data_IF_202547544981
#
_entry.id   IF_202547544981
#
_cell.length_a   1.000
_cell.length_b   1.000
_cell.length_c   1.000
_cell.angle_alpha   90.00
_cell.angle_beta   90.00
_cell.angle_gamma   90.00
#
_symmetry.space_group_name_H-M   'P 1'
#
loop_
_entity.id
_entity.type
_entity.pdbx_description
1 polymer ?
#
# COMPACT_ATOMS: atom_id res chain seq x y z
N UNK A 1 -0.46 8.63 -2.73
CA UNK A 1 0.37 10.39 -2.37
C UNK A 1 0.38 11.65 -2.61
N UNK A 2 0.67 11.82 -4.04
CA UNK A 2 -0.02 13.36 -4.11
C UNK A 2 -1.44 13.32 -4.51
N UNK A 3 -2.27 13.05 -4.51
CA UNK A 3 -3.65 12.54 -4.12
C UNK A 3 -4.13 12.93 -3.23
N UNK A 4 -3.45 12.45 -1.68
CA UNK A 4 -3.42 12.95 -0.34
C UNK A 4 -3.56 14.16 -0.39
N UNK A 5 -2.07 15.17 -0.67
CA UNK A 5 -1.86 16.09 -0.52
C UNK A 5 -3.05 17.25 -1.57
N UNK A 6 -3.59 16.92 -2.59
CA UNK A 6 -4.79 17.81 -3.24
C UNK A 6 -5.15 17.80 -2.41
N UNK A 7 -6.30 16.66 -1.89
CA UNK A 7 -7.23 16.23 -1.37
C UNK A 7 -7.15 17.45 -0.07
N UNK A 8 -6.01 17.36 0.53
CA UNK A 8 -5.67 17.96 1.69
C UNK A 8 -5.60 19.59 1.79
N UNK A 9 -5.28 20.00 0.34
CA UNK A 9 -4.88 21.05 0.21
C UNK A 9 -6.17 22.27 -0.01
N UNK A 10 -7.32 21.21 -0.67
CA UNK A 10 -8.61 21.29 -1.54
C UNK A 10 -9.37 22.14 -0.15
N UNK A 11 -9.88 21.16 0.88
CA UNK A 11 -10.44 20.97 2.23
C UNK A 11 -9.32 22.42 3.07
N UNK A 12 -8.36 22.44 3.14
CA UNK A 12 -7.43 23.80 3.84
C UNK A 12 -8.11 24.60 3.05
N UNK A 13 -8.43 25.09 1.45
CA UNK A 13 -8.75 26.09 1.40
C UNK A 13 -10.42 26.35 1.42
N UNK A 14 -11.07 25.24 1.44
CA UNK A 14 -12.41 25.46 2.06
C UNK A 14 -12.27 25.89 3.23
N UNK A 15 -11.66 25.23 4.17
CA UNK A 15 -11.72 26.04 5.41
C UNK A 15 -11.79 27.30 5.83
N UNK A 16 -10.89 27.96 4.86
CA UNK A 16 -10.22 29.36 5.09
C UNK A 16 -11.65 29.80 4.31
N UNK A 17 -12.17 29.48 3.36
CA UNK A 17 -13.29 30.17 2.56
C UNK A 17 -14.04 30.43 3.59
N UNK A 18 -14.50 29.21 3.92
CA UNK A 18 -15.90 29.21 5.41
C UNK A 18 -15.40 30.14 6.51
N UNK A 19 -14.40 30.29 7.31
CA UNK A 19 -13.80 31.27 7.94
C UNK A 19 -13.90 32.38 8.17
N UNK A 20 -13.53 32.53 6.18
CA UNK A 20 -13.41 34.12 6.06
C UNK A 20 -15.19 34.55 5.65
N UNK A 21 -15.80 34.24 5.50
CA UNK A 21 -17.18 34.14 4.88
C UNK A 21 -18.40 34.36 5.75
N UNK A 22 -18.00 33.70 7.49
CA UNK A 22 -18.89 33.29 8.44
C UNK A 22 -18.39 34.95 9.29
N UNK A 23 -16.89 34.90 9.43
CA UNK A 23 -16.40 35.96 10.38
C UNK A 23 -16.68 37.32 9.96
N UNK A 24 -17.36 38.61 9.08
CA UNK A 24 -18.26 39.47 9.04
C UNK A 24 -19.40 39.38 9.76
N UNK A 25 -20.10 38.01 9.24
CA UNK A 25 -21.55 38.18 9.75
C UNK A 25 -21.75 37.44 11.24
N UNK A 26 -20.80 36.84 11.79
CA UNK A 26 -20.52 36.16 13.40
C UNK A 26 -20.81 37.78 14.10
N UNK A 27 -22.04 37.17 15.18
CA UNK A 27 -22.20 38.47 16.64
C UNK A 27 -21.15 38.41 17.26
N UNK A 28 -20.38 37.39 17.53
CA UNK A 28 -19.16 37.27 18.36
C UNK A 28 -17.99 36.59 17.76
N UNK A 29 -17.01 37.18 18.02
CA UNK A 29 -15.33 36.64 17.26
C UNK A 29 -14.91 35.83 17.23
N UNK A 30 -15.76 34.29 17.67
CA UNK A 30 -15.29 33.18 18.38
C UNK A 30 -15.16 31.93 16.93
N UNK A 31 -14.64 32.77 15.37
CA UNK A 31 -14.52 31.80 14.43
C UNK A 31 -12.84 31.44 14.16
N UNK A 32 -12.74 30.42 13.92
CA UNK A 32 -11.13 29.94 14.07
C UNK A 32 -10.10 31.12 13.55
N UNK A 33 -10.23 31.77 12.81
CA UNK A 33 -9.43 32.57 12.01
C UNK A 33 -9.42 34.13 13.28
N UNK A 34 -10.45 33.98 14.02
CA UNK A 34 -10.31 34.87 15.05
C UNK A 34 -9.53 34.46 16.14
N UNK A 35 -9.22 32.96 16.67
CA UNK A 35 -8.46 32.81 17.51
C UNK A 35 -7.14 32.70 16.95
N UNK A 36 -7.06 32.25 15.97
CA UNK A 36 -5.36 32.00 15.04
C UNK A 36 -5.05 34.06 15.54
N UNK A 37 -5.85 34.65 15.25
CA UNK A 37 -5.58 36.38 14.96
C UNK A 37 -5.11 36.44 16.51
N UNK A 38 -5.52 36.05 17.46
CA UNK A 38 -5.41 36.29 18.83
C UNK A 38 -4.23 35.56 19.90
N UNK A 39 -3.60 34.20 18.97
CA UNK A 39 -2.61 33.20 19.30
C UNK A 39 -1.64 33.97 18.93
N UNK A 40 -1.96 34.93 17.65
CA UNK A 40 -0.62 35.12 16.87
C UNK A 40 -0.39 36.60 17.00
N UNK A 41 -1.27 37.46 18.41
CA UNK A 41 -1.20 38.71 18.58
C UNK A 41 -1.73 39.56 17.19
N UNK A 42 -2.53 39.46 16.32
CA UNK A 42 -2.13 39.98 15.01
C UNK A 42 -3.79 40.29 14.86
N UNK A 43 -4.24 41.06 15.56
CA UNK A 43 -5.16 41.08 15.39
C UNK A 43 -6.40 41.89 13.98
N UNK A 44 -7.35 41.67 14.27
CA UNK A 44 -8.33 42.38 13.53
C UNK A 44 -8.91 43.70 13.77
N UNK A 45 -8.83 44.43 13.05
CA UNK A 45 -9.81 45.93 13.04
C UNK A 45 -11.11 46.17 12.97
N UNK A 46 -11.62 47.36 13.32
CA UNK A 46 -12.87 47.02 13.45
C UNK A 46 -13.75 47.32 11.90
N UNK A 47 -12.49 47.81 10.66
CA UNK A 47 -12.95 47.95 9.09
C UNK A 47 -12.61 46.49 8.54
N UNK A 48 -12.61 45.65 9.48
CA UNK A 48 -12.35 43.99 8.94
C UNK A 48 -10.52 43.80 8.59
N UNK A 49 -9.93 45.07 8.27
CA UNK A 49 -8.64 45.09 8.39
C UNK A 49 -7.86 44.59 8.95
N UNK A 50 -6.46 44.02 8.32
CA UNK A 50 -5.57 43.51 9.47
C UNK A 50 -5.60 42.05 9.39
N UNK A 51 -4.98 41.73 10.55
CA UNK A 51 -5.59 40.24 10.87
C UNK A 51 -4.00 39.21 10.56
N UNK A 52 -3.91 37.99 10.46
CA UNK A 52 -2.70 37.48 10.03
C UNK A 52 -2.27 37.43 8.49
N UNK A 53 -0.88 36.88 8.65
CA UNK A 53 -0.75 37.26 7.40
C UNK A 53 -1.15 35.64 6.44
N UNK A 54 -1.45 36.21 5.16
CA UNK A 54 -2.24 34.86 4.25
C UNK A 54 -0.98 34.02 4.63
N UNK A 55 0.19 33.83 4.42
CA UNK A 55 1.15 32.73 4.84
C UNK A 55 0.88 31.98 6.12
N UNK A 56 0.31 32.87 7.73
CA UNK A 56 -0.39 32.11 8.63
C UNK A 56 -1.50 31.44 8.33
N UNK A 57 -2.41 32.11 7.84
CA UNK A 57 -3.65 31.23 7.37
C UNK A 57 -3.48 30.15 6.48
N UNK A 58 -3.16 30.05 5.62
CA UNK A 58 -2.76 28.90 4.69
C UNK A 58 -2.04 28.00 5.66
N UNK A 59 -0.66 28.02 6.58
CA UNK A 59 -0.17 26.79 7.31
C UNK A 59 -1.33 26.33 8.16
N UNK A 60 -2.01 27.06 8.97
CA UNK A 60 -2.69 26.39 9.71
C UNK A 60 -4.21 26.11 9.48
N UNK A 61 -4.56 27.00 8.19
CA UNK A 61 -5.37 25.95 7.32
C UNK A 61 -4.86 24.51 7.08
N UNK A 62 -4.00 24.27 6.34
CA UNK A 62 -3.49 23.14 6.00
C UNK A 62 -3.05 22.08 7.07
N UNK A 63 -3.06 23.29 8.50
CA UNK A 63 -1.97 22.19 9.40
C UNK A 63 -3.98 21.65 10.12
N UNK A 64 -4.26 22.17 10.12
CA UNK A 64 -5.50 21.24 10.80
C UNK A 64 -6.71 20.42 9.89
N UNK A 65 -6.61 20.87 8.74
CA UNK A 65 -7.10 19.45 7.99
C UNK A 65 -6.25 18.53 7.67
N UNK A 66 -4.32 18.63 7.71
CA UNK A 66 -3.76 17.28 7.59
C UNK A 66 -3.94 16.18 9.16
N UNK A 67 -3.94 17.34 10.39
CA UNK A 67 -4.42 16.72 11.50
C UNK A 67 -5.72 16.16 11.63
N UNK A 68 -6.82 16.86 11.13
CA UNK A 68 -8.06 15.98 10.91
C UNK A 68 -8.40 14.83 10.39
N UNK A 69 -7.55 14.82 8.72
CA UNK A 69 -7.61 13.68 8.06
C UNK A 69 -6.89 12.76 8.37
N UNK A 70 -5.60 13.11 9.06
CA UNK A 70 -4.67 11.95 9.57
C UNK A 70 -5.39 11.42 11.28
N UNK A 71 -6.63 12.02 11.56
CA UNK A 71 -7.35 11.65 12.88
C UNK A 71 -6.02 12.21 14.23
N UNK A 72 -5.16 12.52 14.13
CA UNK A 72 -4.62 13.21 15.05
C UNK A 72 -5.25 14.14 15.75
N UNK A 73 -6.00 15.00 15.30
CA UNK A 73 -7.13 16.21 16.21
C UNK A 73 -5.86 16.78 17.46
N UNK A 74 -5.04 17.49 17.16
CA UNK A 74 -4.84 18.30 18.48
C UNK A 74 -5.16 19.19 19.54
N UNK A 75 -6.47 19.22 18.62
CA UNK A 75 -7.14 20.40 19.20
C UNK A 75 -7.22 21.62 19.49
N UNK A 76 -5.76 22.38 18.84
CA UNK A 76 -4.90 23.76 19.11
C UNK A 76 -6.02 24.95 17.64
N UNK A 77 -6.15 24.08 16.77
CA UNK A 77 -7.13 24.28 15.70
C UNK A 77 -8.33 24.23 15.70
N UNK A 78 -9.37 24.69 16.38
CA UNK A 78 -10.83 23.97 16.22
C UNK A 78 -11.94 24.34 15.56
N UNK A 79 -13.05 24.17 15.22
CA UNK A 79 -14.31 24.68 14.55
C UNK A 79 -15.20 25.03 15.80
N UNK A 80 -15.59 26.06 15.58
CA UNK A 80 -16.32 26.69 16.99
C UNK A 80 -17.99 27.28 16.79
N UNK A 81 -17.77 27.30 15.52
CA UNK A 81 -19.16 27.64 14.85
C UNK A 81 -20.03 26.46 14.23
N UNK A 82 -21.15 26.52 14.16
CA UNK A 82 -21.93 25.27 13.47
C UNK A 82 -21.51 25.12 12.01
N UNK A 83 -20.79 25.95 10.88
CA UNK A 83 -20.70 25.70 9.61
C UNK A 83 -19.05 24.53 9.76
N UNK A 84 -18.59 25.79 10.52
CA UNK A 84 -16.88 24.70 10.81
C UNK A 84 -16.98 23.92 11.38
N UNK A 85 -18.03 23.14 12.44
CA UNK A 85 -17.98 22.15 13.08
C UNK A 85 -18.71 21.03 11.81
N UNK A 86 -19.70 21.45 11.21
CA UNK A 86 -20.72 20.73 10.11
C UNK A 86 -19.68 20.40 8.74
N UNK A 87 -18.55 21.37 8.48
CA UNK A 87 -17.31 21.04 7.72
C UNK A 87 -16.40 20.13 8.27
N UNK A 88 -15.92 20.33 10.03
CA UNK A 88 -14.60 19.05 10.27
C UNK A 88 -15.65 17.90 10.41
N UNK A 89 -16.86 17.09 10.59
CA UNK A 89 -17.32 16.31 10.35
C UNK A 89 -17.51 16.06 9.17
N UNK A 90 -17.69 16.11 8.14
CA UNK A 90 -17.66 15.80 6.73
C UNK A 90 -15.98 16.00 6.48
N UNK A 91 -15.09 16.54 6.93
CA UNK A 91 -13.48 15.96 6.76
C UNK A 91 -12.99 15.13 7.44
N UNK A 92 -14.01 14.66 8.69
CA UNK A 92 -13.34 13.25 9.42
C UNK A 92 -13.93 12.40 8.60
N UNK A 93 -15.03 11.92 7.76
CA UNK A 93 -15.94 11.16 6.94
C UNK A 93 -14.87 10.85 6.11
N UNK A 94 -14.62 11.84 5.51
CA UNK A 94 -13.69 11.96 4.28
C UNK A 94 -12.17 11.53 4.52
N UNK A 95 -11.64 11.98 5.63
CA UNK A 95 -10.30 11.80 6.44
C UNK A 95 -10.16 10.31 6.40
N UNK A 96 -11.18 8.85 7.13
CA UNK A 96 -11.41 8.21 7.52
C UNK A 96 -11.43 7.20 6.67
N UNK A 97 -11.96 7.37 5.69
CA UNK A 97 -12.04 6.52 4.06
C UNK A 97 -10.85 6.71 3.64
N UNK A 98 -9.97 7.73 3.24
CA UNK A 98 -8.87 8.03 2.79
C UNK A 98 -7.80 7.13 3.59
N UNK A 99 -7.60 7.62 5.02
CA UNK A 99 -6.75 6.34 5.91
C UNK A 99 -6.99 5.02 5.31
N UNK A 100 -8.17 4.50 5.73
CA UNK A 100 -8.26 2.74 5.32
C UNK A 100 -7.52 2.35 4.17
N UNK A 101 -7.96 3.32 2.64
CA UNK A 101 -7.57 3.23 1.50
C UNK A 101 -5.83 3.30 1.19
N UNK A 102 -5.24 4.44 2.39
CA UNK A 102 -4.14 4.34 2.09
C UNK A 102 -3.60 2.74 2.90
N UNK A 103 -3.46 2.78 4.40
CA UNK A 103 -3.40 1.20 5.13
C UNK A 103 -3.91 0.22 4.52
N UNK A 104 -4.94 0.34 3.38
CA UNK A 104 -5.45 -1.06 2.83
C UNK A 104 -4.05 -1.49 1.75
N UNK A 105 -4.03 -0.35 0.73
CA UNK A 105 -2.61 -0.55 -0.18
C UNK A 105 -1.65 -0.88 0.49
N UNK A 106 -1.42 -0.44 1.62
CA UNK A 106 0.30 -0.60 2.35
C UNK A 106 0.39 -1.85 2.53
N UNK A 107 -1.35 -2.18 3.40
CA UNK A 107 -1.18 -3.77 3.68
C UNK A 107 -1.07 -4.59 2.29
N UNK A 108 -1.96 -4.38 1.53
CA UNK A 108 -1.78 -4.93 0.03
C UNK A 108 0.17 -5.19 -0.90
N UNK A 109 0.61 -4.36 -0.31
CA UNK A 109 2.21 -4.03 -0.51
C UNK A 109 2.78 -4.58 0.25
N UNK A 110 2.59 -5.36 1.61
CA UNK A 110 3.69 -6.03 2.42
C UNK A 110 2.83 -7.59 1.90
N UNK A 111 1.84 -7.55 1.83
CA UNK A 111 1.46 -8.82 1.72
C UNK A 111 2.14 -9.61 0.39
N UNK A 112 2.09 -8.58 -0.76
CA UNK A 112 2.48 -9.16 -2.19
C UNK A 112 4.30 -9.33 -2.20
N UNK A 113 5.04 -8.52 -1.27
CA UNK A 113 6.60 -8.63 -0.97
C UNK A 113 6.70 -9.47 -0.27
N UNK A 114 5.62 -10.08 1.06
CA UNK A 114 5.71 -11.42 1.33
C UNK A 114 5.62 -12.16 1.07
N UNK A 115 4.78 -12.64 0.07
CA UNK A 115 3.88 -13.64 -0.59
C UNK A 115 4.78 -14.51 -1.01
N UNK A 116 5.92 -14.53 -1.19
CA UNK A 116 7.03 -15.54 -1.69
C UNK A 116 7.83 -16.50 -0.47
N UNK A 117 7.82 -15.62 0.42
CA UNK A 117 8.17 -16.23 1.79
C UNK A 117 7.00 -16.87 2.77
N UNK A 118 6.16 -16.30 2.69
CA UNK A 118 4.69 -16.55 3.26
C UNK A 118 4.50 -18.27 2.15
N UNK A 119 4.70 -18.26 1.18
CA UNK A 119 4.61 -19.41 0.44
C UNK A 119 5.13 -20.65 0.40
N UNK A 120 6.50 -20.26 0.90
CA UNK A 120 7.34 -21.28 1.28
C UNK A 120 7.20 -21.75 2.75
N UNK A 121 6.98 -20.94 3.69
CA UNK A 121 7.05 -21.46 5.25
C UNK A 121 5.70 -21.96 4.90
N UNK A 122 4.43 -21.85 4.36
CA UNK A 122 3.20 -22.59 4.02
C UNK A 122 3.29 -23.99 3.15
N UNK A 123 4.24 -23.84 2.54
CA UNK A 123 4.40 -25.55 1.91
C UNK A 123 5.28 -26.23 2.65
N UNK A 124 6.19 -25.73 3.48
CA UNK A 124 7.38 -26.25 4.57
C UNK A 124 6.71 -26.72 5.62
N UNK A 125 5.28 -26.11 5.86
CA UNK A 125 4.64 -26.42 7.45
C UNK A 125 3.79 -27.62 6.80
N UNK A 126 3.57 -27.89 5.63
CA UNK A 126 2.49 -28.79 5.24
C UNK A 126 3.86 -29.97 5.27
N UNK A 127 4.95 -30.35 4.99
CA UNK A 127 5.98 -31.11 4.83
C UNK A 127 5.93 -31.58 6.49
N UNK A 128 6.14 -30.58 7.06
CA UNK A 128 6.32 -30.94 8.88
C UNK A 128 5.35 -31.78 9.06
N UNK A 129 4.04 -31.14 9.15
CA UNK A 129 2.62 -31.92 9.20
C UNK A 129 2.62 -32.99 8.64
N UNK A 130 3.22 -33.52 7.63
CA UNK A 130 3.45 -35.38 7.00
C UNK A 130 4.10 -35.55 7.73
N UNK A 131 5.40 -35.89 8.10
CA UNK A 131 6.50 -36.05 8.85
C UNK A 131 6.34 -36.41 10.23
N UNK A 132 5.22 -35.36 10.97
CA UNK A 132 4.72 -35.20 12.03
C UNK A 132 3.62 -36.68 12.34
N UNK A 133 2.56 -36.51 11.37
CA UNK A 133 1.63 -37.45 11.37
C UNK A 133 1.73 -38.99 11.11
N UNK A 134 2.57 -38.89 10.52
CA UNK A 134 3.54 -40.69 9.85
C UNK A 134 4.12 -41.00 11.31
N UNK A 135 4.69 -40.25 11.95
CA UNK A 135 5.76 -40.55 12.54
C UNK A 135 7.13 -40.42 12.26
N UNK A 136 7.35 -40.07 11.14
CA UNK A 136 9.08 -40.48 10.42
C UNK A 136 9.99 -40.34 11.13
N UNK A 137 10.80 -41.61 11.40
CA UNK A 137 12.41 -41.04 12.12
C UNK A 137 12.77 -40.32 11.48
N UNK A 138 13.92 -39.48 12.60
CA UNK A 138 14.76 -38.71 12.18
C UNK A 138 15.79 -38.17 11.75
N UNK A 139 16.52 -39.30 10.62
CA UNK A 139 17.27 -39.64 9.64
C UNK A 139 16.59 -38.83 8.60
N UNK A 140 15.37 -39.97 8.11
CA UNK A 140 14.58 -39.47 6.57
C UNK A 140 13.99 -38.28 7.27
N UNK A 141 13.46 -38.20 8.14
CA UNK A 141 12.71 -36.74 8.69
C UNK A 141 13.73 -35.40 7.92
N UNK A 142 15.30 -35.23 8.46
CA UNK A 142 16.38 -34.49 8.09
C UNK A 142 16.78 -34.50 7.11
N UNK A 143 16.21 -35.68 5.99
CA UNK A 143 16.71 -35.63 4.34
C UNK A 143 15.13 -34.62 4.11
N UNK A 144 14.29 -34.89 4.44
CA UNK A 144 12.63 -34.57 3.94
C UNK A 144 13.01 -32.74 4.01
N UNK A 145 13.53 -32.39 4.89
CA UNK A 145 13.49 -31.07 4.97
C UNK A 145 14.99 -30.53 4.33
N UNK A 146 15.87 -31.10 4.23
CA UNK A 146 17.08 -30.78 3.46
C UNK A 146 16.21 -30.77 2.26
N UNK A 147 15.80 -31.89 1.56
CA UNK A 147 15.24 -31.62 -0.11
C UNK A 147 14.67 -30.75 -0.60
N UNK A 148 13.60 -30.22 0.60
CA UNK A 148 12.64 -29.54 0.10
C UNK A 148 12.93 -27.88 0.17
N UNK A 149 14.07 -27.89 1.02
CA UNK A 149 14.96 -26.56 1.49
C UNK A 149 15.72 -26.16 0.01
N UNK A 150 16.67 -27.39 -0.33
CA UNK A 150 17.27 -27.48 -1.91
C UNK A 150 16.02 -27.16 -2.94
N UNK A 151 15.19 -27.83 -3.09
CA UNK A 151 14.12 -27.76 -4.23
C UNK A 151 13.67 -26.46 -4.26
N UNK A 152 13.19 -26.17 -3.17
CA UNK A 152 12.97 -24.52 -3.19
C UNK A 152 13.81 -23.47 -3.44
N UNK A 153 15.12 -23.53 -3.29
CA UNK A 153 15.80 -22.90 -3.48
C UNK A 153 16.18 -22.90 -4.96
N UNK A 154 16.16 -23.75 -5.71
CA UNK A 154 16.52 -24.29 -6.93
C UNK A 154 15.11 -23.97 -7.96
N UNK A 155 14.22 -23.67 -7.62
CA UNK A 155 12.71 -23.62 -8.54
C UNK A 155 12.19 -22.78 -8.10
N UNK A 156 12.30 -21.94 -6.85
CA UNK A 156 11.39 -20.75 -6.22
C UNK A 156 10.14 -21.03 -6.15
N UNK A 157 9.71 -22.42 -5.75
CA UNK A 157 8.57 -23.27 -5.29
C UNK A 157 7.43 -23.10 -6.57
N UNK A 158 8.24 -22.68 -7.80
CA UNK A 158 7.41 -22.78 -9.18
C UNK A 158 7.16 -24.25 -9.82
N UNK A 159 5.88 -24.74 -10.07
CA UNK A 159 5.34 -26.27 -10.28
C UNK A 159 5.88 -25.65 -12.29
N UNK A 160 7.03 -26.59 -12.66
CA UNK A 160 7.33 -26.61 -13.84
C UNK A 160 6.05 -26.84 -14.58
N UNK A 161 5.80 -27.92 -14.54
CA UNK A 161 4.36 -28.47 -15.28
C UNK A 161 3.09 -28.18 -15.22
N UNK A 162 3.23 -26.99 -14.15
CA UNK A 162 1.88 -26.49 -14.06
C UNK A 162 2.01 -25.22 -14.99
N UNK A 163 3.02 -24.35 -14.57
CA UNK A 163 3.51 -23.53 -15.47
C UNK A 163 3.40 -23.65 -17.08
N UNK A 164 4.12 -25.38 -17.72
CA UNK A 164 4.46 -25.99 -19.38
C UNK A 164 2.45 -25.80 -19.68
N UNK A 165 1.64 -26.60 -18.67
CA UNK A 165 0.05 -26.70 -19.24
C UNK A 165 -0.19 -25.39 -19.67
N UNK A 166 0.02 -24.49 -18.96
CA UNK A 166 -0.92 -22.88 -19.54
C UNK A 166 -0.76 -22.69 -20.65
N UNK A 167 0.15 -23.16 -21.82
CA UNK A 167 0.97 -22.60 -22.85
C UNK A 167 0.35 -23.87 -23.92
N UNK A 168 -0.12 -23.67 -24.99
CA UNK A 168 -0.08 -24.78 -25.89
C UNK A 168 0.92 -25.51 -26.35
N UNK A 169 0.40 -26.49 -26.91
CA UNK A 169 1.57 -27.90 -27.15
C UNK A 169 3.14 -27.55 -28.07
N UNK A 170 3.06 -26.39 -28.65
CA UNK A 170 4.12 -26.04 -29.85
C UNK A 170 5.06 -25.44 -28.75
N UNK A 171 4.14 -24.17 -27.99
CA UNK A 171 5.42 -23.62 -27.05
C UNK A 171 5.71 -24.38 -26.20
N UNK A 172 5.04 -25.45 -25.47
CA UNK A 172 5.76 -26.61 -24.43
C UNK A 172 6.88 -26.98 -24.95
N UNK A 173 6.80 -27.83 -26.36
CA UNK A 173 7.87 -28.34 -26.80
C UNK A 173 9.13 -27.25 -26.76
N UNK A 174 8.86 -25.87 -27.42
CA UNK A 174 10.27 -25.09 -27.85
C UNK A 174 10.92 -25.04 -26.59
N UNK A 175 10.30 -24.40 -25.81
CA UNK A 175 10.61 -24.38 -23.60
C UNK A 175 11.23 -25.70 -23.36
N UNK A 176 10.93 -26.23 -23.60
CA UNK A 176 11.17 -28.15 -23.37
C UNK A 176 12.67 -27.73 -23.98
N UNK A 177 13.03 -27.67 -24.54
CA UNK A 177 13.68 -28.09 -25.84
C UNK A 177 15.57 -27.16 -25.94
N UNK A 178 14.82 -25.77 -25.09
CA UNK A 178 15.81 -24.67 -24.52
C UNK A 178 15.75 -24.84 -23.32
N UNK A 179 15.16 -25.31 -22.36
CA UNK A 179 15.51 -26.30 -21.00
C UNK A 179 16.42 -26.58 -21.23
N UNK A 180 16.43 -27.85 -21.61
CA UNK A 180 17.16 -29.17 -22.19
C UNK A 180 18.07 -28.89 -22.71
N UNK A 181 18.37 -27.51 -23.55
CA UNK A 181 19.47 -27.73 -24.79
C UNK A 181 20.57 -28.12 -24.40
N UNK A 182 21.34 -27.49 -23.35
CA UNK A 182 22.58 -28.10 -22.78
C UNK A 182 22.74 -30.17 -22.89
N UNK A 183 21.89 -30.61 -22.45
CA UNK A 183 22.00 -31.73 -22.50
C UNK A 183 21.79 -32.41 -24.02
N UNK A 184 20.89 -31.78 -24.73
CA UNK A 184 20.42 -32.09 -26.18
C UNK A 184 21.92 -32.25 -26.91
N UNK A 185 22.69 -31.09 -26.95
CA UNK A 185 23.79 -30.49 -27.57
C UNK A 185 24.87 -31.44 -27.22
N UNK A 186 25.22 -31.70 -26.07
CA UNK A 186 26.54 -32.28 -25.20
C UNK A 186 26.01 -33.75 -25.29
N UNK A 187 25.41 -34.84 -25.77
CA UNK A 187 24.65 -35.74 -25.71
C UNK A 187 24.94 -36.17 -27.32
N UNK A 188 25.88 -37.44 -27.62
CA UNK A 188 26.19 -37.86 -29.17
C UNK A 188 25.10 -38.67 -29.37
N UNK A 189 24.23 -38.97 -28.66
CA UNK A 189 22.87 -40.10 -29.03
C UNK A 189 21.90 -38.51 -29.61
N UNK A 190 21.97 -37.72 -29.49
CA UNK A 190 20.91 -36.69 -30.34
C UNK A 190 21.81 -36.19 -31.13
N UNK A 191 22.87 -36.56 -31.61
CA UNK A 191 23.69 -35.54 -32.63
C UNK A 191 23.16 -36.01 -34.36
N UNK A 192 22.68 -35.26 -35.12
CA UNK A 192 21.80 -35.28 -36.06
C UNK A 192 20.03 -35.71 -35.93
N UNK A 193 19.81 -35.22 -34.82
CA UNK A 193 18.26 -35.52 -34.83
C UNK A 193 17.76 -34.35 -35.36
N UNK A 194 16.79 -34.96 -35.69
CA UNK A 194 15.97 -33.92 -36.40
C UNK A 194 14.97 -32.55 -35.88
N UNK A 195 14.88 -31.63 -35.99
CA UNK A 195 14.07 -30.41 -35.04
C UNK A 195 12.36 -31.33 -34.89
N UNK A 196 12.29 -31.35 -36.03
CA UNK A 196 11.02 -32.42 -35.48
C UNK A 196 10.60 -33.19 -34.18
N UNK A 197 11.88 -34.19 -34.19
CA UNK A 197 12.21 -35.59 -33.22
C UNK A 197 12.65 -35.03 -32.11
N UNK A 198 13.04 -33.76 -31.83
CA UNK A 198 13.52 -32.94 -30.81
C UNK A 198 12.42 -32.09 -30.12
N UNK A 199 11.09 -32.04 -31.14
CA UNK A 199 9.96 -31.30 -30.42
C UNK A 199 9.11 -32.14 -29.88
N UNK A 200 8.71 -33.41 -30.59
CA UNK A 200 7.84 -34.60 -29.96
C UNK A 200 8.59 -35.25 -28.61
N UNK A 201 7.35 -34.99 -27.80
CA UNK A 201 7.30 -35.52 -26.52
C UNK A 201 7.11 -37.52 -26.64
#
# INVERSE_FOLDING_TARGET
MATFALIAHWLACIWYAIGNAERPGLPHKIGWLDHLANATRQYYYSNSTGGPTLRAKYVTALYFTFSSLTSVGFGNVAPNTDVEKIFTILVMLIGSLMYASIFGNVSAIIQRLYAGTARYHTQFMRVKEFIRFHQIPNPLRQRLEEYFQHAWTYTNGIDMNMVLKGFPDCLQADICLHLNRHLVESCPAFEGASPGCLRKK
#
